data_IF_697984324483
#
_entry.id   IF_697984324483
#
_cell.length_a   1.000
_cell.length_b   1.000
_cell.length_c   1.000
_cell.angle_alpha   90.00
_cell.angle_beta   90.00
_cell.angle_gamma   90.00
#
_symmetry.space_group_name_H-M   'P 1'
#
loop_
_entity.id
_entity.type
_entity.pdbx_description
1 polymer ?
#
# COMPACT_ATOMS: atom_id res chain seq x y z
N UNK A 1 -19.23 -6.05 -9.27
CA UNK A 1 -18.94 -6.08 -8.23
C UNK A 1 -18.34 -7.62 -8.31
N UNK A 2 -17.17 -7.71 -7.42
CA UNK A 2 -16.27 -8.23 -6.85
C UNK A 2 -17.01 -8.90 -5.65
N UNK A 3 -16.76 -10.09 -5.81
CA UNK A 3 -17.43 -11.40 -4.67
C UNK A 3 -16.80 -10.47 -3.52
N UNK A 4 -18.03 -10.71 -2.51
CA UNK A 4 -17.24 -9.97 -0.88
C UNK A 4 -16.07 -10.83 -0.60
N UNK A 5 -16.06 -11.61 -0.53
CA UNK A 5 -14.86 -13.30 0.00
C UNK A 5 -13.53 -12.26 -0.74
N UNK A 6 -13.63 -12.38 -2.16
CA UNK A 6 -12.34 -11.71 -2.92
C UNK A 6 -12.23 -10.31 -2.43
N UNK A 7 -12.89 -9.39 -2.44
CA UNK A 7 -12.90 -8.18 -1.53
C UNK A 7 -11.93 -8.18 -0.68
N UNK A 8 -12.53 -9.04 0.60
CA UNK A 8 -12.07 -9.12 2.39
C UNK A 8 -10.54 -9.83 1.68
N UNK A 9 -10.37 -10.89 1.08
CA UNK A 9 -9.03 -11.45 1.12
C UNK A 9 -7.80 -10.46 0.42
N UNK A 10 -8.23 -9.85 -0.35
CA UNK A 10 -7.35 -8.50 -1.44
C UNK A 10 -7.03 -7.85 -0.56
N UNK A 11 -8.00 -7.04 0.19
CA UNK A 11 -7.96 -6.12 1.32
C UNK A 11 -6.85 -6.47 2.26
N UNK A 12 -7.18 -7.44 2.64
CA UNK A 12 -6.39 -8.38 3.72
C UNK A 12 -5.01 -8.79 3.28
N UNK A 13 -4.27 -8.97 1.89
CA UNK A 13 -3.41 -8.89 1.17
C UNK A 13 -2.58 -7.53 0.97
N UNK A 14 -3.22 -6.61 0.96
CA UNK A 14 -2.67 -5.37 0.95
C UNK A 14 -2.22 -4.85 2.42
N UNK A 15 -2.92 -5.28 3.52
CA UNK A 15 -2.73 -4.74 4.60
C UNK A 15 -1.17 -5.47 4.95
N UNK A 16 -1.17 -6.89 4.80
CA UNK A 16 -0.17 -7.64 5.09
C UNK A 16 1.08 -6.68 4.35
N UNK A 17 0.81 -6.56 3.28
CA UNK A 17 2.59 -5.68 2.06
C UNK A 17 2.74 -4.39 2.52
N UNK A 18 1.46 -3.52 3.18
CA UNK A 18 1.64 -2.71 3.91
C UNK A 18 2.41 -2.42 5.13
N UNK A 19 2.41 -3.55 6.12
CA UNK A 19 2.77 -4.05 7.04
C UNK A 19 4.39 -4.36 7.05
N UNK A 20 4.61 -4.88 5.69
CA UNK A 20 5.80 -5.49 5.28
C UNK A 20 6.51 -4.56 5.02
N UNK A 21 6.29 -3.40 4.03
CA UNK A 21 6.67 -2.25 3.97
C UNK A 21 6.91 -1.34 4.57
N UNK A 22 6.34 -1.36 5.80
CA UNK A 22 6.99 -0.76 6.81
C UNK A 22 8.31 -0.99 7.73
N UNK A 23 8.62 -2.06 7.81
CA UNK A 23 9.78 -2.69 8.19
C UNK A 23 11.00 -2.34 7.15
N UNK A 24 10.86 -1.85 6.18
CA UNK A 24 12.08 -1.74 5.17
C UNK A 24 12.40 -0.44 5.49
N UNK A 25 13.32 -0.13 5.12
CA UNK A 25 14.30 1.41 5.19
C UNK A 25 14.80 1.95 3.93
N UNK A 26 14.69 3.20 3.78
CA UNK A 26 14.72 3.97 2.75
C UNK A 26 15.68 3.97 1.86
N UNK A 27 17.13 3.79 2.42
CA UNK A 27 18.81 3.63 1.97
C UNK A 27 18.45 2.14 1.05
N UNK A 28 17.48 1.60 1.65
CA UNK A 28 17.62 -0.22 1.03
C UNK A 28 16.75 -0.08 -0.21
N UNK A 29 17.52 -0.83 -1.59
CA UNK A 29 16.81 -1.02 -2.50
C UNK A 29 15.48 -1.45 -2.74
N UNK A 30 15.12 -2.86 -1.68
CA UNK A 30 14.09 -2.87 -2.04
C UNK A 30 12.96 -1.68 -1.46
N UNK A 31 12.87 -1.20 -0.61
CA UNK A 31 12.20 -0.43 -0.31
C UNK A 31 11.42 0.47 -1.53
N UNK A 32 12.18 1.20 -2.11
CA UNK A 32 11.60 1.60 -3.74
C UNK A 32 10.87 0.74 -4.39
N UNK A 33 11.43 -0.60 -4.65
CA UNK A 33 10.37 -1.59 -5.38
C UNK A 33 9.41 -1.32 -4.95
N UNK A 34 9.11 -1.81 -3.72
CA UNK A 34 8.05 -2.46 -2.41
C UNK A 34 7.14 -1.11 -2.38
N UNK A 35 7.34 0.25 -2.59
CA UNK A 35 6.71 1.39 -2.77
C UNK A 35 5.83 1.39 -4.00
N UNK A 36 6.61 0.79 -5.16
CA UNK A 36 6.21 1.08 -6.49
C UNK A 36 5.16 -0.47 -6.25
N UNK A 37 5.17 -1.47 -6.08
CA UNK A 37 4.31 -3.03 -5.83
C UNK A 37 2.94 -2.01 -5.35
N UNK A 38 3.38 -1.25 -3.99
CA UNK A 38 1.70 -0.91 -3.03
C UNK A 38 1.05 -0.49 -3.85
N UNK A 39 1.67 0.95 -4.54
CA UNK A 39 1.22 1.72 -5.31
C UNK A 39 0.05 1.24 -6.54
N UNK A 40 1.41 -0.17 -7.25
CA UNK A 40 0.18 -0.18 -8.14
C UNK A 40 -0.54 -1.39 -7.98
N UNK A 41 -0.85 -1.63 -6.95
CA UNK A 41 -1.56 -2.88 -6.19
C UNK A 41 -3.00 -1.88 -5.84
N UNK A 42 -2.86 -0.70 -5.32
CA UNK A 42 -3.96 0.35 -5.56
C UNK A 42 -4.56 0.31 -6.51
N UNK A 43 -3.89 0.91 -7.52
CA UNK A 43 -4.57 1.32 -8.97
C UNK A 43 -5.25 -0.37 -9.69
N UNK A 44 -4.76 -1.37 -9.32
CA UNK A 44 -4.97 -2.71 -9.76
C UNK A 44 -6.44 -2.92 -8.62
N UNK A 45 -6.30 -3.08 -7.76
CA UNK A 45 -7.71 -3.08 -6.95
C UNK A 45 -9.17 -1.73 -7.49
N UNK A 46 -8.36 -0.59 -7.73
CA UNK A 46 -9.46 0.20 -7.91
C UNK A 46 -10.02 -0.20 -9.42
N UNK A 47 -9.28 -0.51 -10.75
CA UNK A 47 -9.54 -0.95 -11.76
C UNK A 47 -10.52 -2.29 -11.69
N UNK A 48 -9.95 -3.17 -10.89
CA UNK A 48 -11.05 -4.39 -10.53
C UNK A 48 -12.18 -4.37 -9.44
N UNK A 49 -12.52 -2.76 -9.64
CA UNK A 49 -13.95 -2.45 -8.61
C UNK A 49 -13.61 -3.43 -7.02
N UNK A 50 -12.34 -3.68 -6.69
CA UNK A 50 -12.61 -3.96 -5.76
C UNK A 50 -12.23 -3.10 -4.37
N UNK A 51 -12.38 -1.61 -5.00
CA UNK A 51 -12.50 -0.36 -4.13
C UNK A 51 -12.69 0.62 -4.76
N UNK A 52 -13.37 1.41 -4.27
CA UNK A 52 -13.74 2.57 -5.28
C UNK A 52 -12.41 3.80 -5.06
N UNK A 53 -12.99 4.78 -5.98
CA UNK A 53 -12.03 6.27 -6.27
C UNK A 53 -11.54 6.53 -4.55
N UNK A 54 -12.64 7.10 -3.43
CA UNK A 54 -12.19 7.34 -2.58
C UNK A 54 -11.47 6.08 -1.61
N UNK A 55 -12.00 4.98 -2.02
CA UNK A 55 -10.97 3.53 -1.19
C UNK A 55 -9.63 3.76 -1.33
N UNK A 56 -9.06 4.08 -3.08
CA UNK A 56 -7.46 4.50 -3.17
C UNK A 56 -6.70 5.22 -2.69
N UNK A 57 -7.81 6.77 -2.63
CA UNK A 57 -7.21 8.06 -2.23
C UNK A 57 -7.16 7.21 -0.59
N UNK A 58 -7.59 6.49 0.51
CA UNK A 58 -7.56 6.31 1.82
C UNK A 58 -6.33 5.34 1.62
N UNK A 59 -5.97 4.25 0.64
CA UNK A 59 -4.93 3.55 0.86
C UNK A 59 -3.72 4.25 0.73
N UNK A 60 -3.46 5.23 -0.74
CA UNK A 60 -2.41 6.18 -1.04
C UNK A 60 -2.12 6.93 -0.09
N UNK A 61 -3.07 7.77 0.78
CA UNK A 61 -2.59 7.91 2.12
C UNK A 61 -1.75 7.35 3.21
N UNK A 62 -2.36 6.17 3.10
CA UNK A 62 -1.85 5.24 4.32
C UNK A 62 -0.32 4.81 3.93
N UNK A 63 -0.19 4.66 2.73
CA UNK A 63 1.33 5.04 2.40
C UNK A 63 2.03 5.82 2.13
N UNK A 64 1.18 6.80 1.89
CA UNK A 64 2.50 8.02 2.38
C UNK A 64 2.46 8.35 3.80
N UNK A 65 1.84 7.94 4.42
CA UNK A 65 2.10 7.82 6.02
C UNK A 65 3.12 7.16 6.32
N UNK A 66 3.17 5.78 6.28
CA UNK A 66 4.25 5.20 6.37
C UNK A 66 5.67 5.81 5.95
N UNK A 67 5.90 6.30 4.53
CA UNK A 67 6.72 7.08 3.68
C UNK A 67 7.61 8.16 4.60
N UNK A 68 6.58 9.02 5.28
CA UNK A 68 6.77 10.15 5.82
C UNK A 68 7.25 9.71 7.02
N UNK A 69 6.76 8.79 7.91
CA UNK A 69 7.24 8.04 9.17
C UNK A 69 8.82 7.71 9.01
N UNK A 70 8.81 6.85 8.14
CA UNK A 70 10.60 6.62 7.60
C UNK A 70 11.23 7.64 7.24
N UNK A 71 11.14 8.05 6.68
CA UNK A 71 11.69 9.45 5.66
C UNK A 71 12.19 10.37 7.25
N UNK A 72 11.40 10.24 8.21
CA UNK A 72 11.59 11.32 9.52
C UNK A 72 12.93 10.66 10.50
N UNK A 73 13.02 8.92 10.40
CA UNK A 73 14.05 8.40 10.81
C UNK A 73 15.07 8.33 10.27
N UNK A 74 15.11 8.62 9.06
CA UNK A 74 16.50 8.88 8.29
C UNK A 74 16.80 10.46 8.23
N UNK A 75 16.30 10.96 9.01
CA UNK A 75 16.99 12.39 9.30
C UNK A 75 17.07 12.78 10.82
N UNK A 76 17.20 11.86 11.52
CA UNK A 76 17.92 11.72 13.23
C UNK A 76 19.27 10.87 12.71
#
# INVERSE_FOLDING_TARGET
MADDALKDSELARFARNLENFAKLHPEEQLYHRFQGILEGQIVTLQACGVITSQGAVKLHQQVGEVIRERRAETQQ
#
